data_IF_479466714782
#
_entry.id   IF_479466714782
#
_cell.length_a   1.000
_cell.length_b   1.000
_cell.length_c   1.000
_cell.angle_alpha   90.00
_cell.angle_beta   90.00
_cell.angle_gamma   90.00
#
_symmetry.space_group_name_H-M   'P 1'
#
loop_
_entity.id
_entity.type
_entity.pdbx_description
1 polymer ?
#
# COMPACT_ATOMS: atom_id res chain seq x y z
N UNK A 1 38.28 6.88 -62.38
CA UNK A 1 37.62 5.64 -61.49
C UNK A 1 37.74 5.96 -60.11
N UNK A 2 38.62 6.42 -59.20
CA UNK A 2 38.49 6.66 -58.21
C UNK A 2 37.65 7.92 -57.20
N UNK A 3 37.32 9.07 -58.12
CA UNK A 3 36.48 10.21 -58.00
C UNK A 3 34.69 9.95 -57.61
N UNK A 4 34.94 8.59 -58.60
CA UNK A 4 33.23 8.14 -58.74
C UNK A 4 32.55 7.06 -57.58
N UNK A 5 34.07 6.53 -56.75
CA UNK A 5 33.84 5.55 -55.82
C UNK A 5 33.75 6.52 -54.55
N UNK A 6 34.51 7.29 -54.30
CA UNK A 6 34.38 8.08 -53.23
C UNK A 6 33.35 8.74 -53.13
N UNK A 7 32.99 9.61 -54.36
CA UNK A 7 31.51 10.07 -54.20
C UNK A 7 30.03 8.85 -54.02
N UNK A 8 30.25 8.04 -54.43
CA UNK A 8 29.34 6.61 -53.95
C UNK A 8 29.14 6.38 -52.24
N UNK A 9 30.49 6.39 -51.75
CA UNK A 9 31.08 6.07 -50.16
C UNK A 9 30.43 6.80 -49.46
N UNK A 10 30.82 8.34 -50.10
CA UNK A 10 30.25 9.56 -49.26
C UNK A 10 28.33 9.72 -49.02
N UNK A 11 28.43 9.50 -50.73
CA UNK A 11 26.38 9.55 -50.11
C UNK A 11 25.96 8.43 -49.27
N UNK A 12 26.91 7.28 -49.61
CA UNK A 12 26.35 6.37 -48.38
C UNK A 12 26.22 6.49 -47.30
N UNK A 13 27.38 7.09 -46.99
CA UNK A 13 27.75 6.94 -45.26
C UNK A 13 26.76 8.50 -44.56
N UNK A 14 26.35 9.36 -45.56
CA UNK A 14 24.74 10.55 -45.18
C UNK A 14 23.83 9.79 -45.21
N UNK A 15 23.58 8.83 -46.09
CA UNK A 15 22.05 8.15 -45.87
C UNK A 15 22.23 7.46 -44.72
N UNK A 16 22.88 6.64 -43.93
CA UNK A 16 23.35 5.66 -43.06
C UNK A 16 23.17 6.64 -41.51
N UNK A 17 23.98 7.97 -41.64
CA UNK A 17 23.50 9.13 -40.64
C UNK A 17 22.08 9.55 -40.80
N UNK A 18 21.41 9.88 -41.49
CA UNK A 18 20.23 10.87 -41.75
C UNK A 18 19.40 9.41 -41.25
N UNK A 19 19.26 8.26 -41.19
CA UNK A 19 18.63 6.84 -40.95
C UNK A 19 18.70 6.48 -40.17
N UNK A 20 19.61 6.82 -38.67
CA UNK A 20 19.70 6.38 -37.26
C UNK A 20 18.88 7.84 -36.47
N UNK A 21 18.78 8.74 -36.75
CA UNK A 21 18.07 10.43 -36.08
C UNK A 21 16.70 10.34 -36.26
N UNK A 22 16.16 9.02 -36.57
CA UNK A 22 14.97 9.11 -36.99
C UNK A 22 13.94 7.95 -35.97
N UNK A 23 14.79 7.54 -35.07
CA UNK A 23 14.07 6.58 -34.22
C UNK A 23 13.85 6.54 -32.67
N UNK A 24 14.43 8.28 -32.36
CA UNK A 24 13.82 8.48 -30.95
C UNK A 24 12.59 9.60 -31.03
N UNK A 25 11.87 9.43 -31.30
CA UNK A 25 10.28 10.18 -31.41
C UNK A 25 9.46 9.00 -30.70
N UNK A 26 10.08 8.45 -29.48
CA UNK A 26 8.88 8.10 -28.48
C UNK A 26 8.13 9.09 -27.90
N UNK A 27 6.80 9.03 -28.98
CA UNK A 27 5.87 9.55 -28.10
C UNK A 27 5.39 8.60 -27.00
N UNK A 28 5.71 9.62 -25.89
CA UNK A 28 5.02 9.30 -24.14
C UNK A 28 3.33 9.51 -24.27
N UNK A 29 2.78 8.44 -25.09
CA UNK A 29 1.52 9.03 -24.54
C UNK A 29 1.09 9.12 -23.18
N UNK A 30 1.41 10.23 -22.66
CA UNK A 30 0.35 10.67 -20.93
C UNK A 30 -0.68 10.36 -21.14
N UNK A 31 -1.46 8.97 -21.04
CA UNK A 31 -3.14 8.80 -20.53
C UNK A 31 -2.87 9.48 -19.27
N UNK A 32 -3.57 10.62 -19.31
CA UNK A 32 -4.65 10.77 -18.17
C UNK A 32 -4.96 9.55 -17.35
N UNK A 33 -4.52 8.94 -16.06
CA UNK A 33 -5.18 8.23 -15.26
C UNK A 33 -6.49 8.80 -15.20
N UNK A 34 -7.93 8.37 -14.70
CA UNK A 34 -8.56 9.37 -14.34
C UNK A 34 -8.52 8.98 -13.04
N UNK A 35 -8.04 10.29 -11.83
CA UNK A 35 -8.49 10.46 -10.94
C UNK A 35 -9.21 9.49 -10.21
N UNK A 36 -9.00 8.15 -10.20
CA UNK A 36 -9.81 6.88 -9.43
C UNK A 36 -9.64 7.42 -7.79
N UNK A 37 -10.57 8.10 -7.23
CA UNK A 37 -9.73 7.78 -5.33
C UNK A 37 -9.00 6.58 -5.40
N UNK A 38 -8.06 6.85 -4.84
CA UNK A 38 -7.17 5.47 -4.39
C UNK A 38 -7.96 4.85 -3.74
N UNK A 39 -8.22 3.56 -4.13
CA UNK A 39 -8.91 2.78 -3.41
C UNK A 39 -8.34 2.47 -2.47
N UNK A 40 -8.69 2.84 -1.15
CA UNK A 40 -7.40 2.32 0.26
C UNK A 40 -7.18 0.94 0.34
N UNK A 41 -5.67 0.74 0.10
CA UNK A 41 -4.92 -0.68 0.19
C UNK A 41 -6.01 -1.63 1.35
N UNK A 42 -5.64 -2.73 0.95
CA UNK A 42 -6.32 -3.09 1.87
C UNK A 42 -5.92 -3.32 3.49
N UNK A 43 -4.64 -3.35 3.41
CA UNK A 43 -3.72 -2.48 4.63
C UNK A 43 -4.58 -1.69 5.04
N UNK A 44 -4.69 -0.52 4.06
CA UNK A 44 -5.22 0.54 4.86
C UNK A 44 -6.64 0.99 5.33
N UNK A 45 -7.68 -0.26 5.16
CA UNK A 45 -8.79 -0.55 5.20
C UNK A 45 -9.12 -1.05 6.63
N UNK A 46 -7.98 -1.95 6.92
CA UNK A 46 -7.74 -3.10 8.10
C UNK A 46 -7.44 -2.41 9.13
N UNK A 47 -6.70 -1.34 8.50
CA UNK A 47 -5.40 -0.60 9.83
C UNK A 47 -7.07 0.68 10.15
N UNK A 48 -7.89 1.53 9.42
CA UNK A 48 -8.89 2.26 10.08
C UNK A 48 -9.84 1.44 10.49
N UNK A 49 -10.35 0.28 10.16
CA UNK A 49 -11.02 -0.37 10.46
C UNK A 49 -10.61 -0.85 11.90
N UNK A 50 -9.77 -1.55 12.44
CA UNK A 50 -8.94 -1.67 13.64
C UNK A 50 -9.04 -0.74 14.63
N UNK A 51 -8.51 0.71 14.03
CA UNK A 51 -8.60 1.53 15.14
C UNK A 51 -10.30 2.33 15.12
N UNK A 52 -11.39 2.13 14.44
CA UNK A 52 -12.66 2.38 15.05
C UNK A 52 -12.86 1.68 15.54
N UNK A 53 -12.66 -0.24 15.57
CA UNK A 53 -13.22 -1.09 15.94
C UNK A 53 -12.82 -0.93 17.72
N UNK A 54 -11.51 -0.54 17.81
CA UNK A 54 -11.28 -0.24 19.16
C UNK A 54 -11.89 0.78 19.93
N UNK A 55 -12.14 2.00 19.39
CA UNK A 55 -12.92 2.96 19.76
C UNK A 55 -14.77 2.84 19.97
N UNK A 56 -15.03 1.90 19.19
CA UNK A 56 -16.43 1.61 19.12
C UNK A 56 -16.49 0.70 20.53
N UNK A 57 -15.72 0.22 21.02
CA UNK A 57 -15.73 -0.30 22.32
C UNK A 57 -14.75 0.54 23.44
N UNK A 58 -14.88 1.21 23.33
CA UNK A 58 -14.22 2.46 24.72
C UNK A 58 -12.67 2.20 24.71
N UNK A 59 -12.20 1.65 23.99
CA UNK A 59 -10.48 1.93 23.68
C UNK A 59 -10.14 2.75 23.34
N UNK A 60 -9.18 3.86 24.03
CA UNK A 60 -8.56 5.07 24.07
C UNK A 60 -6.83 4.72 23.50
N UNK A 61 -6.69 4.83 21.96
CA UNK A 61 -5.45 4.93 20.87
C UNK A 61 -4.65 5.59 21.82
N UNK A 62 -3.51 5.24 22.49
CA UNK A 62 -2.63 5.85 22.90
C UNK A 62 -1.59 5.86 22.11
N UNK A 63 -1.05 4.95 20.65
CA UNK A 63 0.02 5.26 20.38
C UNK A 63 -0.70 4.75 18.85
N UNK A 64 0.30 4.78 17.49
CA UNK A 64 -0.25 4.09 16.13
C UNK A 64 1.35 4.20 15.43
N UNK A 65 1.66 2.87 15.25
CA UNK A 65 2.76 2.45 14.65
C UNK A 65 2.67 1.91 13.74
N UNK A 66 2.43 2.72 12.39
CA UNK A 66 1.85 1.94 11.15
C UNK A 66 3.18 1.11 10.39
N UNK A 67 4.45 1.80 10.68
CA UNK A 67 5.43 1.04 9.96
C UNK A 67 5.58 -0.46 10.48
N UNK A 68 4.96 -0.58 11.98
CA UNK A 68 5.40 -1.54 12.74
C UNK A 68 3.67 -2.62 12.39
N UNK A 69 2.86 -1.98 11.99
CA UNK A 69 1.38 -2.60 11.56
C UNK A 69 0.81 -2.34 13.84
N UNK A 70 1.24 -1.50 14.65
CA UNK A 70 0.85 -1.51 15.96
C UNK A 70 0.32 -0.65 16.11
N UNK A 71 -0.90 -0.78 17.15
CA UNK A 71 -1.98 0.38 17.68
C UNK A 71 -1.65 -0.30 18.81
N UNK A 72 -1.85 0.57 19.68
CA UNK A 72 -2.38 0.44 21.53
C UNK A 72 -2.84 1.25 22.10
N UNK A 73 -3.88 0.48 22.96
CA UNK A 73 -4.74 1.79 23.54
C UNK A 73 -5.06 0.93 24.36
N UNK A 74 -6.07 1.78 25.51
CA UNK A 74 -6.55 1.73 26.88
C UNK A 74 -7.90 1.79 27.30
N UNK A 75 -8.57 0.45 27.68
CA UNK A 75 -10.31 0.78 27.83
C UNK A 75 -9.80 0.49 29.83
N UNK A 76 -9.78 1.70 30.43
CA UNK A 76 -10.00 1.71 31.66
C UNK A 76 -8.27 0.99 32.17
N UNK A 77 -8.61 -0.13 33.16
CA UNK A 77 -7.22 -1.07 33.75
C UNK A 77 -7.20 -1.72 32.87
N UNK A 78 -7.21 -1.75 31.62
CA UNK A 78 -7.05 -2.96 30.24
C UNK A 78 -5.94 -1.93 29.38
N UNK A 79 -4.90 -2.90 28.77
CA UNK A 79 -3.97 -2.84 27.81
C UNK A 79 -4.56 -3.42 26.80
N UNK A 80 -4.85 -2.62 25.42
CA UNK A 80 -5.29 -3.16 24.24
C UNK A 80 -4.25 -3.07 22.92
N UNK A 81 -3.50 -4.31 22.65
CA UNK A 81 -3.00 -4.22 21.50
C UNK A 81 -3.24 -4.68 19.98
N UNK A 82 -3.13 -4.09 19.35
CA UNK A 82 -3.81 -4.40 17.59
C UNK A 82 -2.20 -4.52 17.15
N UNK A 83 -2.32 -6.00 16.34
CA UNK A 83 -1.18 -6.37 14.84
C UNK A 83 -1.99 -5.92 14.13
N UNK A 84 -1.65 -5.49 12.74
CA UNK A 84 -2.08 -5.59 11.26
C UNK A 84 -1.28 -5.62 10.54
N UNK A 85 -0.56 -6.81 9.89
CA UNK A 85 0.23 -7.34 9.20
C UNK A 85 -0.25 -7.78 7.93
N UNK A 86 0.31 -7.31 6.58
CA UNK A 86 0.07 -7.84 5.12
C UNK A 86 0.85 -9.11 5.27
N UNK A 87 0.45 -9.86 4.42
CA UNK A 87 0.93 -11.12 4.18
C UNK A 87 1.37 -10.91 2.48
N UNK A 88 1.68 -12.21 2.25
CA UNK A 88 2.44 -12.34 0.94
C UNK A 88 1.67 -12.73 -0.19
N UNK A 89 0.25 -13.28 0.51
CA UNK A 89 -0.68 -13.23 -0.12
C UNK A 89 -1.77 -12.14 -1.18
N UNK A 90 -0.82 -11.09 -0.38
CA UNK A 90 -2.00 -9.45 -0.46
C UNK A 90 -3.24 -9.68 0.85
N UNK A 91 -3.33 -10.46 1.58
CA UNK A 91 -4.15 -10.48 2.79
C UNK A 91 -3.80 -9.89 4.02
N UNK A 92 -4.81 -9.83 4.51
CA UNK A 92 -4.34 -8.87 5.63
C UNK A 92 -5.18 -9.51 7.25
N UNK A 93 -3.86 -9.88 7.98
CA UNK A 93 -3.65 -10.33 8.99
C UNK A 93 -3.99 -9.30 10.35
N UNK A 94 -5.09 -9.59 11.42
CA UNK A 94 -5.37 -8.45 12.22
C UNK A 94 -5.27 -9.75 13.61
N UNK A 95 -4.37 -9.27 14.40
CA UNK A 95 -4.18 -9.58 15.64
C UNK A 95 -4.69 -8.81 16.67
N UNK A 96 -5.88 -9.08 18.02
CA UNK A 96 -6.48 -8.45 18.71
C UNK A 96 -5.89 -9.19 19.97
N UNK A 97 -5.23 -8.30 21.17
CA UNK A 97 -5.02 -8.71 22.40
C UNK A 97 -5.28 -7.76 23.44
N UNK A 98 -5.94 -8.34 24.45
CA UNK A 98 -6.00 -7.08 25.53
C UNK A 98 -5.77 -7.83 27.27
N UNK A 99 -5.19 -6.85 27.57
CA UNK A 99 -4.59 -8.05 28.80
C UNK A 99 -5.49 -7.23 29.98
N UNK A 100 -5.49 -7.52 31.25
CA UNK A 100 -6.42 -7.03 32.46
C UNK A 100 -5.22 -6.92 33.43
N UNK A 101 -6.26 -6.36 34.62
CA UNK A 101 -5.38 -6.53 35.92
C UNK A 101 -5.04 -8.27 36.49
N UNK A 102 -5.91 -9.33 35.79
CA UNK A 102 -5.65 -10.53 35.92
C UNK A 102 -5.39 -11.09 35.13
N UNK A 103 -4.48 -11.00 34.06
CA UNK A 103 -4.67 -11.35 32.90
C UNK A 103 -4.98 -11.02 31.86
N UNK A 104 -4.69 -11.85 30.46
CA UNK A 104 -5.44 -11.66 29.23
C UNK A 104 -7.32 -11.69 29.42
N UNK A 105 -7.63 -10.97 28.75
CA UNK A 105 -8.95 -9.97 28.47
C UNK A 105 -9.67 -10.48 27.21
N UNK A 106 -9.98 -11.84 27.26
CA UNK A 106 -10.59 -12.36 25.89
C UNK A 106 -11.75 -11.71 25.69
N UNK A 107 -12.34 -11.32 26.93
CA UNK A 107 -14.19 -10.70 26.42
C UNK A 107 -14.28 -9.28 25.20
N UNK A 108 -12.85 -8.78 26.12
CA UNK A 108 -13.03 -7.12 25.09
C UNK A 108 -12.01 -7.33 23.96
N UNK A 109 -11.28 -8.49 23.84
CA UNK A 109 -10.84 -8.44 22.79
C UNK A 109 -12.20 -9.15 21.24
N UNK A 110 -12.39 -10.24 21.96
CA UNK A 110 -13.84 -10.61 21.06
C UNK A 110 -14.78 -8.94 20.64
N UNK A 111 -15.02 -8.53 21.95
CA UNK A 111 -16.18 -7.20 21.81
C UNK A 111 -14.98 -6.44 20.67
N UNK A 112 -13.73 -6.03 20.65
CA UNK A 112 -12.93 -5.43 19.14
C UNK A 112 -13.38 -6.56 17.87
N UNK A 113 -12.88 -7.88 18.01
CA UNK A 113 -12.87 -8.42 16.80
C UNK A 113 -14.02 -7.95 16.25
N UNK A 114 -15.46 -8.91 16.88
CA UNK A 114 -16.78 -8.49 16.86
C UNK A 114 -16.98 -6.93 15.60
N UNK A 115 -16.68 -6.44 16.61
CA UNK A 115 -16.73 -4.59 15.68
C UNK A 115 -16.00 -4.32 14.64
N UNK A 116 -14.29 -5.25 14.63
CA UNK A 116 -14.04 -4.66 13.35
C UNK A 116 -14.71 -5.49 12.09
N UNK A 117 -15.17 -6.91 12.13
CA UNK A 117 -15.52 -7.54 11.28
C UNK A 117 -16.77 -6.78 10.80
N UNK A 118 -17.71 -6.05 11.67
CA UNK A 118 -19.13 -5.22 11.13
C UNK A 118 -18.37 -4.35 10.40
N UNK A 119 -16.87 -3.36 10.73
CA UNK A 119 -16.60 -2.09 9.80
C UNK A 119 -15.80 -2.67 8.54
N UNK A 120 -15.74 -4.29 8.67
CA UNK A 120 -15.39 -5.07 7.53
C UNK A 120 -16.02 -5.23 6.45
N UNK A 121 -17.41 -5.26 6.80
CA UNK A 121 -18.54 -5.81 6.08
C UNK A 121 -18.58 -7.16 5.91
N UNK A 122 -18.19 -8.30 7.18
CA UNK A 122 -18.40 -9.47 7.94
C UNK A 122 -19.57 -9.90 8.82
#
# INVERSE_FOLDING_TARGET
>A
MEEKITSIMIACFAITVVSSLIIFTGCVVYQPVPASTPALSSFDRSWNAAIGAAQDVGVRIQSEDRARGVINGANDSRDVTINVASQADGSVRVEISARGPQGGDTNLANDISRAYDRRMGR
#
